data_IF_340840112364
#
_entry.id   IF_340840112364
#
_cell.length_a   1.000
_cell.length_b   1.000
_cell.length_c   1.000
_cell.angle_alpha   90.00
_cell.angle_beta   90.00
_cell.angle_gamma   90.00
#
_symmetry.space_group_name_H-M   'P 1'
#
loop_
_entity.id
_entity.type
_entity.pdbx_description
1 polymer ?
#
# COMPACT_ATOMS: atom_id res chain seq x y z
N UNK A 1 21.93 15.52 -29.67
CA UNK A 1 20.78 14.49 -30.27
C UNK A 1 20.86 13.10 -29.78
N UNK A 2 21.84 12.33 -30.52
CA UNK A 2 22.23 10.96 -30.56
C UNK A 2 23.29 10.66 -28.73
N UNK A 3 23.73 11.10 -28.43
CA UNK A 3 24.23 10.78 -26.38
C UNK A 3 23.10 11.11 -25.79
N UNK A 4 22.80 12.51 -26.07
CA UNK A 4 21.54 13.08 -24.86
C UNK A 4 20.77 11.79 -24.77
N UNK A 5 19.71 10.98 -26.18
CA UNK A 5 19.06 10.69 -25.69
C UNK A 5 19.24 8.77 -25.66
N UNK A 6 20.82 8.94 -25.54
CA UNK A 6 21.52 7.15 -25.16
C UNK A 6 21.76 7.64 -23.71
N UNK A 7 21.71 8.88 -23.20
CA UNK A 7 21.59 9.58 -21.85
C UNK A 7 20.38 9.35 -20.84
N UNK A 8 19.58 9.38 -21.49
CA UNK A 8 18.32 9.26 -20.94
C UNK A 8 17.89 7.98 -21.01
N UNK A 9 18.23 6.82 -22.31
CA UNK A 9 17.79 5.55 -22.23
C UNK A 9 18.65 5.29 -21.15
N UNK A 10 20.01 5.84 -20.71
CA UNK A 10 20.77 4.59 -19.75
C UNK A 10 20.10 5.57 -18.38
N UNK A 11 19.38 6.58 -18.24
CA UNK A 11 18.67 7.05 -16.88
C UNK A 11 17.22 6.28 -16.28
N UNK A 12 16.47 5.72 -17.81
CA UNK A 12 15.85 5.35 -17.96
C UNK A 12 16.11 3.65 -17.58
N UNK A 13 17.00 3.08 -17.39
CA UNK A 13 17.34 2.05 -17.79
C UNK A 13 17.99 1.82 -16.34
N UNK A 14 18.47 2.51 -15.17
CA UNK A 14 18.85 2.83 -13.90
C UNK A 14 17.44 3.10 -13.05
N UNK A 15 16.91 3.25 -13.57
CA UNK A 15 15.27 3.66 -13.01
C UNK A 15 14.83 1.95 -12.94
N UNK A 16 14.84 1.23 -14.44
CA UNK A 16 15.13 -0.02 -14.24
C UNK A 16 15.15 -0.89 -13.77
N UNK A 17 16.72 -0.65 -13.44
CA UNK A 17 17.85 -2.08 -12.54
C UNK A 17 17.80 -1.30 -11.17
N UNK A 18 17.20 0.29 -10.23
CA UNK A 18 16.50 0.10 -9.21
C UNK A 18 15.64 -1.19 -9.00
N UNK A 19 14.21 -1.05 -10.30
CA UNK A 19 13.21 -1.58 -9.87
C UNK A 19 13.64 -3.17 -10.41
N UNK A 20 14.63 -3.46 -11.07
CA UNK A 20 15.38 -5.32 -10.89
C UNK A 20 16.10 -5.76 -9.60
N UNK A 21 16.81 -4.66 -8.68
CA UNK A 21 17.19 -4.71 -7.63
C UNK A 21 16.36 -5.12 -6.57
N UNK A 22 14.87 -4.33 -6.39
CA UNK A 22 13.56 -4.77 -5.43
C UNK A 22 12.93 -5.91 -5.98
N UNK A 23 13.29 -6.80 -7.17
CA UNK A 23 12.78 -7.57 -7.95
C UNK A 23 14.14 -9.22 -7.15
N UNK A 24 15.31 -8.91 -6.65
CA UNK A 24 15.96 -10.28 -6.29
C UNK A 24 15.64 -10.81 -4.96
N UNK A 25 15.25 -9.68 -4.31
CA UNK A 25 14.42 -9.86 -3.26
C UNK A 25 13.24 -10.90 -2.69
N UNK A 26 13.11 -10.45 -4.24
CA UNK A 26 11.09 -11.01 -4.39
C UNK A 26 11.84 -12.75 -4.79
N UNK A 27 12.62 -12.35 -5.95
CA UNK A 27 12.88 -13.65 -7.00
C UNK A 27 13.41 -14.48 -6.42
N UNK A 28 14.41 -14.70 -5.32
CA UNK A 28 14.97 -16.04 -4.65
C UNK A 28 13.82 -16.41 -3.34
N UNK A 29 12.88 -15.85 -3.56
CA UNK A 29 11.23 -16.28 -2.90
C UNK A 29 10.22 -16.89 -4.07
N UNK A 30 10.24 -16.77 -5.05
CA UNK A 30 9.73 -17.14 -6.33
C UNK A 30 10.34 -19.06 -6.64
N UNK A 31 11.46 -18.63 -6.86
CA UNK A 31 12.60 -20.25 -6.89
C UNK A 31 12.27 -21.29 -5.61
N UNK A 32 11.91 -20.55 -4.41
CA UNK A 32 11.73 -21.57 -3.45
C UNK A 32 9.74 -22.19 -3.54
N UNK A 33 9.54 -21.60 -3.87
CA UNK A 33 7.56 -21.48 -4.40
C UNK A 33 7.11 -22.61 -5.54
N UNK A 34 8.46 -22.71 -6.40
CA UNK A 34 8.18 -23.80 -7.54
C UNK A 34 8.18 -25.15 -6.64
N UNK A 35 8.57 -25.77 -5.92
CA UNK A 35 8.44 -26.73 -5.29
C UNK A 35 7.54 -27.18 -4.72
N UNK A 36 6.28 -26.29 -4.54
CA UNK A 36 4.97 -26.72 -3.67
C UNK A 36 3.81 -26.36 -4.34
N UNK A 37 3.94 -25.41 -4.96
CA UNK A 37 2.05 -24.79 -5.85
C UNK A 37 1.47 -26.06 -6.96
N UNK A 38 0.60 -26.22 -6.51
CA UNK A 38 -0.24 -26.85 -7.62
C UNK A 38 -1.36 -26.07 -8.72
N UNK A 39 -1.63 -24.78 -8.80
CA UNK A 39 -1.71 -23.72 -9.58
C UNK A 39 -0.52 -23.13 -10.58
N UNK A 40 -1.03 -22.85 -11.44
CA UNK A 40 0.03 -21.99 -12.50
C UNK A 40 -0.17 -20.32 -11.77
N UNK A 41 0.76 -19.87 -11.41
CA UNK A 41 1.20 -18.68 -11.28
C UNK A 41 1.33 -17.62 -12.29
N UNK A 42 0.93 -16.15 -12.23
CA UNK A 42 1.13 -15.52 -13.59
C UNK A 42 2.70 -15.15 -13.96
N UNK A 43 2.47 -15.59 -15.37
CA UNK A 43 4.21 -15.18 -15.79
C UNK A 43 4.41 -13.86 -15.56
N UNK A 44 5.54 -14.13 -14.90
CA UNK A 44 6.67 -12.41 -14.54
C UNK A 44 6.47 -11.75 -15.59
N UNK A 45 6.38 -11.91 -16.65
CA UNK A 45 6.74 -10.68 -17.72
C UNK A 45 5.71 -9.77 -18.10
N UNK A 46 4.49 -11.31 -18.19
CA UNK A 46 2.55 -10.63 -18.07
C UNK A 46 2.45 -9.75 -16.69
N UNK A 47 2.94 -10.39 -15.57
CA UNK A 47 2.68 -9.28 -14.52
C UNK A 47 3.32 -7.92 -14.83
N UNK A 48 5.02 -8.09 -14.74
CA UNK A 48 5.19 -6.84 -14.75
C UNK A 48 5.01 -5.31 -15.90
N UNK A 49 4.16 -6.01 -17.00
CA UNK A 49 3.72 -5.14 -18.00
C UNK A 49 3.15 -4.42 -17.37
N UNK A 50 1.90 -5.49 -16.88
CA UNK A 50 0.69 -5.13 -16.62
C UNK A 50 0.83 -4.47 -15.26
N UNK A 51 1.53 -4.55 -14.74
CA UNK A 51 2.01 -3.73 -13.16
C UNK A 51 2.52 -2.43 -13.89
N UNK A 52 3.26 -1.80 -14.94
CA UNK A 52 3.45 -0.72 -15.23
C UNK A 52 2.48 0.13 -15.79
N UNK A 53 1.84 -0.61 -16.62
CA UNK A 53 0.66 -0.04 -17.07
C UNK A 53 -0.46 0.74 -16.04
N UNK A 54 -0.82 -0.14 -15.57
CA UNK A 54 -1.37 0.61 -14.09
C UNK A 54 -1.11 0.83 -12.98
N UNK A 55 0.16 1.04 -13.04
CA UNK A 55 1.02 2.34 -12.35
C UNK A 55 1.32 3.63 -13.26
N UNK A 56 0.84 3.40 -14.51
CA UNK A 56 0.83 4.74 -15.29
C UNK A 56 -0.25 5.47 -15.07
N UNK A 57 -1.58 4.63 -14.91
CA UNK A 57 -2.54 4.66 -14.82
C UNK A 57 -3.03 5.41 -13.21
N UNK A 58 -2.28 4.97 -12.42
CA UNK A 58 -2.50 5.63 -10.99
C UNK A 58 -1.83 6.94 -10.83
N UNK A 59 -0.36 7.01 -11.95
CA UNK A 59 -0.38 8.66 -12.27
C UNK A 59 -1.30 9.54 -12.42
N UNK A 60 -2.08 8.80 -13.54
CA UNK A 60 -3.26 9.68 -13.99
C UNK A 60 -4.27 10.35 -12.81
N UNK A 61 -4.60 9.43 -11.70
CA UNK A 61 -5.44 9.32 -11.21
C UNK A 61 -4.93 10.39 -10.20
N UNK A 62 -3.89 9.92 -9.94
CA UNK A 62 -2.42 10.87 -8.54
C UNK A 62 -3.49 12.51 -9.42
N UNK A 63 -2.58 12.72 -10.84
CA UNK A 63 -3.07 14.14 -11.79
C UNK A 63 -4.60 14.46 -11.37
N UNK A 64 -5.61 13.98 -11.30
CA UNK A 64 -7.20 13.71 -11.44
C UNK A 64 -7.38 14.30 -9.82
N UNK A 65 -7.24 13.72 -9.10
CA UNK A 65 -7.07 13.71 -7.90
C UNK A 65 -6.76 15.14 -6.91
N UNK A 66 -5.13 15.50 -7.36
CA UNK A 66 -4.79 16.97 -7.32
C UNK A 66 -5.88 18.30 -7.79
N UNK A 67 -5.96 17.75 -9.08
CA UNK A 67 -7.04 18.92 -10.30
C UNK A 67 -8.23 19.02 -9.81
N UNK A 68 -9.31 18.05 -9.49
CA UNK A 68 -10.13 17.98 -8.74
C UNK A 68 -10.26 18.29 -7.61
N UNK A 69 -9.45 18.38 -6.97
CA UNK A 69 -9.37 18.33 -5.59
C UNK A 69 -10.11 17.29 -4.59
N UNK A 70 -9.90 16.17 -5.07
CA UNK A 70 -10.56 15.00 -4.51
C UNK A 70 -9.77 14.72 -3.17
N UNK A 71 -10.83 14.16 -2.36
CA UNK A 71 -10.03 13.36 -0.65
C UNK A 71 -10.26 11.95 -1.16
N UNK A 72 -9.21 10.69 -1.09
CA UNK A 72 -9.44 9.84 -1.14
C UNK A 72 -8.69 8.89 -0.28
N UNK A 73 -9.67 7.98 0.69
CA UNK A 73 -8.78 7.10 1.51
C UNK A 73 -8.91 5.70 0.74
N UNK A 74 -7.85 4.92 1.54
CA UNK A 74 -7.93 3.47 0.50
C UNK A 74 -7.39 2.59 2.30
N UNK A 75 -8.47 2.31 2.66
CA UNK A 75 -8.06 0.90 4.20
C UNK A 75 -7.66 -0.62 3.16
N UNK A 76 -6.43 -0.85 3.62
CA UNK A 76 -5.93 -2.35 3.33
C UNK A 76 -6.39 -2.87 4.82
N UNK A 77 -7.63 -3.99 4.98
CA UNK A 77 -7.33 -4.62 6.29
C UNK A 77 -7.02 -6.08 5.21
N UNK A 78 -7.41 -7.18 6.18
CA UNK A 78 -6.91 -8.82 5.85
C UNK A 78 -6.20 -9.37 6.80
N UNK A 79 -6.00 -10.60 6.86
CA UNK A 79 -4.82 -11.39 7.46
C UNK A 79 -3.38 -11.05 7.40
N UNK A 80 -2.88 -11.73 8.56
CA UNK A 80 -1.49 -11.13 8.74
C UNK A 80 -0.93 -12.33 7.58
N UNK A 81 0.07 -11.66 7.24
CA UNK A 81 1.16 -12.46 6.34
C UNK A 81 -0.04 -12.09 4.46
N UNK A 82 -1.22 -11.88 4.93
CA UNK A 82 -2.06 -11.37 2.75
C UNK A 82 -1.55 -10.84 1.84
N UNK A 83 -0.96 -9.96 2.40
CA UNK A 83 0.61 -9.42 1.58
C UNK A 83 -0.29 -7.21 1.13
N UNK A 84 -0.94 -6.92 2.55
CA UNK A 84 -1.22 -5.62 2.01
C UNK A 84 -0.19 -4.76 1.93
N UNK A 85 0.73 -4.98 2.66
CA UNK A 85 2.04 -3.61 2.51
C UNK A 85 2.28 -4.03 1.05
N UNK A 86 2.81 -4.87 0.63
CA UNK A 86 3.37 -5.58 -0.71
C UNK A 86 2.40 -4.78 -1.63
N UNK A 87 1.10 -4.68 -1.29
CA UNK A 87 -0.33 -3.48 -2.21
C UNK A 87 0.10 -2.66 -2.45
N UNK A 88 0.20 -1.59 -1.02
CA UNK A 88 0.66 -0.51 -0.66
C UNK A 88 1.64 -0.21 -1.75
N UNK A 89 2.96 -0.54 -1.62
CA UNK A 89 4.34 -0.52 -2.11
C UNK A 89 4.07 -0.62 -3.56
N UNK A 90 3.62 -1.65 -4.25
CA UNK A 90 3.59 -1.14 -5.70
C UNK A 90 2.60 -0.25 -6.37
N UNK A 91 1.40 -0.02 -5.28
CA UNK A 91 0.81 1.68 -5.50
C UNK A 91 1.67 3.14 -5.23
N UNK A 92 2.37 2.55 -4.14
CA UNK A 92 2.79 4.47 -3.78
C UNK A 92 3.91 4.19 -4.84
N UNK A 93 4.52 3.30 -5.45
CA UNK A 93 6.54 3.03 -5.79
C UNK A 93 5.82 4.03 -7.02
N UNK A 94 5.49 4.43 -8.04
CA UNK A 94 5.23 5.47 -8.57
C UNK A 94 4.52 7.18 -8.19
N UNK A 95 4.10 7.07 -6.92
CA UNK A 95 2.94 8.60 -7.03
C UNK A 95 4.27 9.21 -6.21
N UNK A 96 3.82 10.77 -6.26
CA UNK A 96 4.44 11.74 -5.81
C UNK A 96 4.08 11.68 -4.00
N UNK A 97 4.68 11.56 -3.19
CA UNK A 97 4.76 11.11 -1.91
C UNK A 97 3.92 12.16 -0.98
N UNK A 98 4.05 13.41 -1.55
CA UNK A 98 3.02 14.92 -1.43
C UNK A 98 1.49 14.87 -1.74
N UNK A 99 1.23 13.65 -2.67
CA UNK A 99 0.08 13.58 -2.74
C UNK A 99 -0.61 12.48 -2.10
N UNK A 100 -0.06 11.10 -2.11
CA UNK A 100 0.05 10.14 -1.88
C UNK A 100 0.57 9.35 -0.33
N UNK A 101 -0.06 9.41 0.80
CA UNK A 101 0.88 8.60 1.57
C UNK A 101 0.54 7.99 2.56
N UNK A 102 0.98 7.07 3.30
CA UNK A 102 0.98 5.51 3.34
C UNK A 102 0.86 5.90 5.50
N UNK A 103 -0.28 5.30 5.76
CA UNK A 103 -0.69 5.55 7.26
C UNK A 103 -0.85 4.15 8.28
N UNK A 104 0.68 4.14 8.94
CA UNK A 104 0.94 3.31 9.41
C UNK A 104 1.11 3.20 11.27
N UNK A 105 -0.40 3.17 11.60
CA UNK A 105 -0.19 3.26 13.19
C UNK A 105 0.25 2.21 13.92
N UNK A 106 1.26 2.80 14.75
CA UNK A 106 1.66 1.77 16.25
C UNK A 106 0.69 1.52 17.12
N UNK A 107 0.62 0.36 18.56
CA UNK A 107 -0.34 0.56 18.88
C UNK A 107 -0.21 1.17 19.41
N UNK A 108 -1.70 1.90 19.93
CA UNK A 108 -2.30 2.80 21.10
C UNK A 108 -1.42 3.42 22.09
N UNK A 109 -1.11 4.34 22.22
CA UNK A 109 -0.47 4.46 23.75
C UNK A 109 -1.71 4.91 25.12
N UNK A 110 -0.97 4.93 25.90
CA UNK A 110 -2.32 4.82 27.09
C UNK A 110 -3.56 6.21 26.66
N UNK A 111 -2.59 7.12 26.36
CA UNK A 111 -3.57 8.44 26.20
C UNK A 111 -4.37 8.38 25.25
N UNK A 112 -3.67 7.72 23.76
CA UNK A 112 -5.07 7.12 22.69
C UNK A 112 -5.93 6.46 23.16
N UNK A 113 -5.33 5.28 24.03
CA UNK A 113 -6.60 4.57 24.43
C UNK A 113 -7.55 4.96 25.49
N UNK A 114 -7.12 6.14 26.30
CA UNK A 114 -8.52 7.40 27.26
C UNK A 114 -9.03 7.83 26.30
N UNK A 115 -8.74 8.30 24.68
CA UNK A 115 -9.79 9.15 23.70
C UNK A 115 -11.26 8.57 22.90
N UNK A 116 -11.72 8.99 22.34
CA UNK A 116 -12.34 8.66 21.11
C UNK A 116 -12.04 8.17 20.40
N UNK A 117 -12.30 6.40 20.01
CA UNK A 117 -11.77 5.60 19.28
C UNK A 117 -10.94 6.06 18.34
N UNK A 118 -12.03 6.90 17.35
CA UNK A 118 -11.30 7.45 15.89
C UNK A 118 -10.78 8.33 16.08
N UNK A 119 -10.59 8.96 17.06
CA UNK A 119 -9.69 10.27 17.02
C UNK A 119 -8.21 10.49 16.60
N UNK A 120 -7.46 9.15 16.66
CA UNK A 120 -6.13 9.11 16.40
C UNK A 120 -5.97 8.85 14.70
N UNK A 121 -7.18 8.35 14.10
CA UNK A 121 -7.57 8.04 12.69
C UNK A 121 -7.56 9.11 11.99
N UNK A 122 -8.74 10.15 12.71
CA UNK A 122 -9.24 11.07 11.87
C UNK A 122 -8.12 12.51 11.65
N UNK A 123 -7.10 12.33 12.61
CA UNK A 123 -5.96 13.40 12.22
C UNK A 123 -4.87 13.23 11.05
N UNK A 124 -5.15 11.78 10.38
CA UNK A 124 -4.62 11.14 9.25
C UNK A 124 -5.48 11.39 7.98
N UNK A 125 -6.81 11.81 8.11
CA UNK A 125 -7.65 11.55 7.14
C UNK A 125 -6.87 12.92 5.83
N UNK A 126 -7.54 12.81 4.58
CA UNK A 126 -6.85 13.53 3.58
C UNK A 126 -7.20 15.02 3.29
N UNK A 127 -7.01 15.99 3.23
CA UNK A 127 -7.21 16.97 2.51
C UNK A 127 -7.27 17.11 0.95
N UNK A 128 -8.04 18.63 1.00
CA UNK A 128 -7.99 18.53 -0.59
C UNK A 128 -7.15 17.96 -1.63
N UNK A 129 -6.85 17.25 -2.47
CA UNK A 129 -6.11 16.86 -3.62
C UNK A 129 -5.49 15.76 -2.85
N UNK A 130 -5.64 15.36 -1.66
CA UNK A 130 -4.69 14.09 -0.88
C UNK A 130 -4.99 12.39 -1.42
N UNK A 131 -4.30 11.22 -1.28
CA UNK A 131 -4.88 10.05 -1.52
C UNK A 131 -4.26 9.61 0.10
N UNK A 132 -4.89 8.83 0.99
CA UNK A 132 -4.37 8.41 1.27
C UNK A 132 -4.65 7.08 2.29
N UNK A 133 -3.36 6.15 2.29
CA UNK A 133 -3.56 4.57 2.29
C UNK A 133 -3.04 4.27 3.88
N UNK A 134 -4.31 3.47 4.46
CA UNK A 134 -4.01 3.13 5.28
C UNK A 134 -3.92 1.19 5.57
N UNK A 135 -2.47 1.43 6.04
CA UNK A 135 -1.95 0.20 5.98
C UNK A 135 -2.58 -0.70 7.79
N UNK A 136 -3.54 -1.26 7.53
CA UNK A 136 -4.56 -1.16 9.20
C UNK A 136 -5.00 0.32 9.49
N UNK A 137 -6.46 0.00 10.01
CA UNK A 137 -7.06 1.34 9.78
C UNK A 137 -7.76 1.30 11.34
N UNK A 138 -9.11 1.65 11.50
CA UNK A 138 -10.22 1.62 12.73
C UNK A 138 -10.90 0.37 12.86
N UNK A 139 -10.01 -0.77 11.74
CA UNK A 139 -10.99 -2.01 11.86
C UNK A 139 -10.08 -2.78 12.51
N UNK A 140 -8.82 -2.32 13.11
CA UNK A 140 -7.98 -3.04 14.06
C UNK A 140 -8.96 -3.51 15.39
N UNK A 141 -10.57 -2.50 15.60
CA UNK A 141 -11.08 -2.98 17.07
C UNK A 141 -11.72 -3.98 16.39
N UNK A 142 -12.37 -4.61 15.09
CA UNK A 142 -13.30 -5.44 14.43
C UNK A 142 -12.50 -6.57 14.49
N UNK A 143 -10.93 -6.71 14.59
CA UNK A 143 -10.42 -7.73 13.95
C UNK A 143 -9.23 -8.17 15.27
N UNK A 144 -8.08 -7.54 15.26
CA UNK A 144 -7.04 -7.89 15.87
C UNK A 144 -7.58 -7.17 17.57
N UNK A 145 -7.94 -6.19 18.15
CA UNK A 145 -8.22 -6.12 19.26
C UNK A 145 -9.43 -7.01 19.63
N UNK A 146 -10.08 -7.66 19.37
CA UNK A 146 -11.08 -7.97 19.42
C UNK A 146 -10.56 -9.62 20.13
N UNK A 147 -9.93 -10.84 18.94
CA UNK A 147 -9.42 -11.55 18.95
C UNK A 147 -8.62 -11.86 20.12
N UNK A 148 -7.51 -10.37 20.08
CA UNK A 148 -6.14 -10.80 21.36
C UNK A 148 -6.74 -10.57 22.72
N UNK A 149 -8.36 -9.76 23.10
CA UNK A 149 -8.97 -9.36 23.86
C UNK A 149 -8.23 -7.54 24.44
N UNK A 150 -7.78 -7.19 23.43
CA UNK A 150 -7.43 -5.78 23.56
C UNK A 150 -8.92 -4.67 24.07
N UNK A 151 -10.13 -4.92 23.43
CA UNK A 151 -10.91 -4.41 23.83
C UNK A 151 -12.27 -5.16 24.44
N UNK A 152 -13.00 -4.88 25.35
CA UNK A 152 -14.55 -5.50 25.68
C UNK A 152 -15.13 -5.60 24.91
N UNK A 153 -16.80 -6.33 25.20
CA UNK A 153 -17.37 -6.27 24.75
C UNK A 153 -18.66 -5.50 24.25
N UNK A 154 -18.50 -4.77 25.34
CA UNK A 154 -19.21 -3.37 24.93
C UNK A 154 -18.63 -2.00 24.22
N UNK A 155 -17.01 -2.13 24.24
CA UNK A 155 -16.08 -0.99 23.42
C UNK A 155 -16.48 -1.79 21.73
N UNK A 156 -16.54 -2.87 21.52
CA UNK A 156 -16.72 -3.49 20.47
C UNK A 156 -18.46 -3.22 19.86
N UNK A 157 -18.69 -3.17 20.03
CA UNK A 157 -20.49 -3.11 19.77
C UNK A 157 -20.70 -1.89 19.77
N UNK A 158 -20.27 -0.78 20.70
CA UNK A 158 -20.33 0.92 20.12
C UNK A 158 -19.12 0.84 18.94
N UNK A 159 -18.13 0.05 18.87
CA UNK A 159 -17.69 0.39 17.67
C UNK A 159 -18.39 -0.29 16.15
N UNK A 160 -19.04 -1.38 16.41
CA UNK A 160 -19.79 -1.56 15.17
C UNK A 160 -21.02 -0.42 14.94
N UNK A 161 -21.72 -0.03 16.14
CA UNK A 161 -22.77 1.16 16.01
C UNK A 161 -22.20 2.28 15.56
N UNK A 162 -20.87 2.65 15.91
CA UNK A 162 -20.60 4.01 15.20
C UNK A 162 -19.66 3.94 14.18
N UNK A 163 -19.09 2.97 13.67
CA UNK A 163 -18.34 2.88 12.38
C UNK A 163 -18.82 3.39 11.04
N UNK A 164 -20.17 2.35 10.65
CA UNK A 164 -20.99 3.16 9.45
C UNK A 164 -21.47 4.11 9.73
N UNK A 165 -21.89 4.78 10.85
CA UNK A 165 -22.14 6.07 10.60
C UNK A 165 -20.82 7.24 10.55
N UNK A 166 -19.65 7.15 11.25
CA UNK A 166 -18.03 7.67 10.77
C UNK A 166 -18.04 7.24 9.21
N UNK A 167 -18.21 6.38 8.78
CA UNK A 167 -17.47 6.40 7.09
C UNK A 167 -19.04 7.16 6.26
N UNK A 168 -20.12 6.91 6.83
CA UNK A 168 -21.21 8.27 6.18
C UNK A 168 -20.63 9.38 6.44
N UNK A 169 -20.31 9.63 7.09
CA UNK A 169 -19.96 11.12 7.71
C UNK A 169 -18.63 11.74 6.40
N UNK A 170 -18.00 10.72 6.24
CA UNK A 170 -16.52 10.79 5.70
C UNK A 170 -17.22 10.72 3.81
N UNK A 171 -18.36 10.20 3.55
CA UNK A 171 -18.31 10.27 2.36
C UNK A 171 -19.21 10.98 1.74
N UNK A 172 -20.51 11.49 2.67
CA UNK A 172 -20.91 12.73 2.91
C UNK A 172 -20.08 13.99 2.35
N UNK A 173 -19.02 14.12 3.32
CA UNK A 173 -17.73 15.22 3.17
C UNK A 173 -16.99 15.35 1.91
N UNK A 174 -17.40 13.93 0.88
CA UNK A 174 -16.52 13.90 -0.61
C UNK A 174 -15.65 13.35 -0.46
N UNK A 175 -14.81 12.16 0.91
CA UNK A 175 -13.87 11.57 0.73
C UNK A 175 -14.67 9.99 -0.21
N UNK A 176 -13.75 10.24 -0.50
CA UNK A 176 -13.93 8.89 -1.55
C UNK A 176 -13.37 7.62 -0.57
N UNK A 177 -14.26 6.97 -0.12
CA UNK A 177 -13.59 5.87 0.52
C UNK A 177 -13.73 4.28 0.41
N UNK A 178 -12.41 4.04 0.17
CA UNK A 178 -12.19 2.40 -0.64
C UNK A 178 -11.79 1.45 0.67
N UNK A 179 -12.60 0.29 1.12
CA UNK A 179 -12.11 -0.63 1.89
C UNK A 179 -11.50 -1.98 0.83
N UNK A 180 -10.47 -2.73 1.03
CA UNK A 180 -10.07 -3.78 0.95
C UNK A 180 -9.76 -4.91 2.12
N UNK A 181 -10.57 -5.90 2.07
CA UNK A 181 -9.95 -7.13 2.53
C UNK A 181 -9.36 -7.88 1.86
N UNK A 182 -8.03 -8.10 2.20
CA UNK A 182 -7.51 -9.23 1.57
C UNK A 182 -7.47 -11.06 2.47
N UNK A 183 -7.34 -11.57 1.59
CA UNK A 183 -8.05 -12.88 1.98
C UNK A 183 -6.68 -14.29 1.21
N UNK A 184 -6.44 -14.75 2.30
CA UNK A 184 -5.38 -16.11 2.18
C UNK A 184 -6.30 -16.94 2.60
N UNK A 185 -5.84 -18.72 2.23
CA UNK A 185 -5.84 -19.83 2.58
C UNK A 185 -5.24 -19.94 4.02
N UNK A 186 -5.59 -21.01 5.12
CA UNK A 186 -4.90 -21.22 6.15
C UNK A 186 -3.13 -21.89 5.51
N UNK A 187 -3.71 -22.67 4.73
CA UNK A 187 -2.27 -23.39 4.13
C UNK A 187 -1.10 -22.12 3.56
N UNK A 188 -1.98 -21.00 2.39
CA UNK A 188 -0.95 -20.24 2.47
C UNK A 188 -0.48 -19.33 3.24
N UNK A 189 -1.06 -18.90 4.40
CA UNK A 189 -0.86 -18.18 5.80
C UNK A 189 0.49 -18.80 6.28
N UNK A 190 -0.18 -20.07 6.56
CA UNK A 190 1.51 -21.27 7.71
C UNK A 190 2.81 -20.84 6.41
N UNK A 191 2.21 -21.26 4.92
CA UNK A 191 3.50 -21.19 3.52
C UNK A 191 4.13 -20.06 4.10
N UNK A 192 4.07 -18.87 3.97
CA UNK A 192 4.26 -17.36 4.08
C UNK A 192 5.28 -17.19 5.72
N UNK A 193 4.37 -17.86 6.92
CA UNK A 193 5.31 -17.83 8.06
C UNK A 193 6.53 -18.78 8.03
N UNK A 194 6.73 -19.30 7.46
CA UNK A 194 7.42 -20.87 7.23
C UNK A 194 8.69 -20.33 6.72
N UNK A 195 8.29 -19.33 5.10
CA UNK A 195 9.18 -18.65 4.93
C UNK A 195 9.68 -17.43 5.15
N UNK A 196 9.09 -16.64 5.85
CA UNK A 196 9.43 -15.75 6.41
C UNK A 196 10.72 -15.95 8.00
N UNK A 197 10.73 -17.00 8.65
CA UNK A 197 11.28 -17.68 9.60
C UNK A 197 12.75 -17.77 8.94
N UNK A 198 12.60 -18.37 7.76
CA UNK A 198 13.73 -19.03 6.85
C UNK A 198 14.35 -17.95 5.99
N UNK A 199 13.95 -16.57 6.04
CA UNK A 199 14.19 -15.51 5.24
C UNK A 199 15.40 -14.28 6.19
N UNK A 200 16.31 -13.78 6.17
CA UNK A 200 16.98 -13.16 7.08
C UNK A 200 16.14 -11.91 6.70
N UNK A 201 15.97 -11.46 5.38
CA UNK A 201 15.75 -10.37 5.14
C UNK A 201 14.28 -9.81 5.07
N UNK A 202 13.19 -10.90 6.10
CA UNK A 202 12.05 -10.56 6.04
C UNK A 202 11.43 -11.44 7.78
N UNK A 203 12.34 -11.95 8.45
CA UNK A 203 12.24 -11.79 9.44
C UNK A 203 11.97 -11.44 10.73
N UNK A 204 12.11 -9.39 10.39
CA UNK A 204 11.68 -8.63 10.47
C UNK A 204 10.22 -7.98 11.22
N UNK A 205 9.50 -8.69 9.81
CA UNK A 205 8.45 -9.08 9.72
C UNK A 205 8.00 -9.74 10.32
N UNK A 206 7.90 -10.33 11.43
CA UNK A 206 7.12 -11.79 12.00
C UNK A 206 7.48 -11.13 13.78
N UNK A 207 6.30 -10.75 13.68
CA UNK A 207 5.85 -10.24 15.69
C UNK A 207 5.43 -11.32 16.43
N UNK A 208 5.59 -11.78 17.61
CA UNK A 208 4.83 -12.72 18.35
C UNK A 208 3.86 -12.72 18.05
N UNK A 209 2.67 -11.60 17.78
CA UNK A 209 0.90 -11.52 17.87
C UNK A 209 1.14 -12.07 16.14
N UNK A 210 1.89 -11.96 15.10
CA UNK A 210 1.79 -12.63 14.21
C UNK A 210 1.76 -14.23 14.08
N UNK A 211 2.42 -14.79 15.36
CA UNK A 211 2.54 -16.15 15.73
C UNK A 211 1.31 -16.63 16.53
N UNK A 212 0.55 -15.93 17.40
CA UNK A 212 -0.74 -15.84 17.69
C UNK A 212 -1.56 -16.14 16.98
N UNK A 213 -1.65 -15.12 16.11
CA UNK A 213 -2.88 -14.61 14.64
C UNK A 213 -3.05 -16.06 14.19
N UNK A 214 -1.96 -17.06 13.98
CA UNK A 214 -2.42 -18.60 13.58
C UNK A 214 -3.13 -19.20 14.46
N UNK A 215 -2.83 -19.30 15.88
CA UNK A 215 -3.67 -19.89 16.77
C UNK A 215 -4.79 -19.57 16.48
N UNK A 216 -5.76 -18.61 15.95
CA UNK A 216 -6.97 -17.80 16.62
C UNK A 216 -7.34 -18.10 15.24
N UNK A 217 -7.17 -18.75 14.04
CA UNK A 217 -7.35 -18.57 12.86
C UNK A 217 -9.09 -18.78 12.77
N UNK A 218 -9.88 -19.70 13.37
CA UNK A 218 -10.89 -19.02 13.10
C UNK A 218 -11.94 -18.06 14.00
N UNK A 219 -11.83 -17.99 15.21
CA UNK A 219 -11.66 -16.50 16.04
C UNK A 219 -11.44 -15.11 14.62
N UNK A 220 -10.66 -15.15 14.18
CA UNK A 220 -10.24 -14.10 13.23
C UNK A 220 -11.63 -14.49 11.81
N UNK A 221 -11.60 -15.50 11.59
CA UNK A 221 -13.22 -15.92 10.72
C UNK A 221 -13.94 -15.38 11.00
N UNK A 222 -14.27 -15.95 12.45
CA UNK A 222 -15.72 -15.33 12.93
C UNK A 222 -15.85 -13.47 12.83
N UNK A 223 -14.44 -13.05 13.40
CA UNK A 223 -14.44 -11.85 13.25
C UNK A 223 -14.46 -11.01 12.45
N UNK A 224 -13.80 -11.48 11.05
CA UNK A 224 -13.90 -10.78 9.27
C UNK A 224 -15.29 -10.74 9.24
N UNK A 225 -16.03 -12.22 9.29
CA UNK A 225 -17.38 -12.49 8.85
C UNK A 225 -18.49 -11.27 9.59
N UNK A 226 -18.69 -11.17 10.94
CA UNK A 226 -19.47 -10.61 11.17
C UNK A 226 -19.03 -8.66 10.96
N UNK A 227 -17.45 -8.29 11.05
CA UNK A 227 -17.24 -7.36 10.64
C UNK A 227 -17.30 -6.45 8.89
N UNK A 228 -17.53 -7.79 8.00
CA UNK A 228 -18.01 -7.71 6.71
C UNK A 228 -19.92 -7.22 6.91
N UNK A 229 -20.33 -8.00 7.45
CA UNK A 229 -21.77 -7.97 7.40
C UNK A 229 -22.23 -6.91 8.21
N UNK A 230 -21.95 -6.04 8.98
CA UNK A 230 -22.25 -5.06 10.25
C UNK A 230 -21.63 -4.07 9.34
N UNK A 231 -20.76 -3.74 8.54
CA UNK A 231 -19.85 -2.79 8.17
C UNK A 231 -20.05 -2.84 6.60
N UNK A 232 -20.64 -3.79 5.77
CA UNK A 232 -20.71 -3.34 4.62
C UNK A 232 -21.71 -2.65 4.16
N UNK A 233 -21.54 -1.47 3.40
CA UNK A 233 -23.44 -0.17 3.43
C UNK A 233 -22.77 -0.01 2.26
N UNK A 234 -23.87 0.64 1.44
CA UNK A 234 -23.85 1.00 0.03
C UNK A 234 -23.32 1.83 -0.27
N UNK A 235 -22.88 2.88 0.76
CA UNK A 235 -21.92 4.31 0.52
C UNK A 235 -20.48 4.28 1.14
N UNK A 236 -19.85 2.81 1.65
CA UNK A 236 -18.72 2.45 1.69
C UNK A 236 -18.70 1.01 1.58
N UNK A 237 -18.55 0.21 0.56
CA UNK A 237 -18.45 -1.00 0.70
C UNK A 237 -17.56 -2.00 0.83
N UNK A 238 -17.12 -2.91 1.28
CA UNK A 238 -16.11 -3.57 1.53
C UNK A 238 -15.81 -4.66 -0.53
N UNK A 239 -14.63 -4.23 -0.35
CA UNK A 239 -14.05 -5.57 -1.43
C UNK A 239 -12.74 -6.61 -0.91
N UNK A 240 -13.34 -7.68 -1.65
CA UNK A 240 -12.38 -8.81 -0.99
C UNK A 240 -11.87 -9.23 -2.50
N UNK A 241 -10.23 -9.21 -1.89
CA UNK A 241 -8.93 -9.21 -2.96
C UNK A 241 -8.58 -10.58 -2.28
N UNK A 242 -8.68 -11.56 -3.19
CA UNK A 242 -8.41 -12.71 -3.15
C UNK A 242 -6.73 -13.03 -3.44
N UNK A 243 -6.07 -13.24 -2.56
CA UNK A 243 -4.40 -12.78 -2.25
C UNK A 243 -3.66 -13.95 -2.36
N UNK A 244 -4.07 -15.28 -2.57
CA UNK A 244 -3.03 -16.54 -2.35
C UNK A 244 -2.23 -16.50 -3.42
N UNK A 245 -2.61 -15.81 -4.48
CA UNK A 245 -1.59 -15.45 -6.19
C UNK A 245 -1.70 -13.92 -5.38
N UNK A 246 -0.10 -13.28 -4.99
CA UNK A 246 0.29 -12.15 -4.59
C UNK A 246 0.32 -11.11 -5.77
N UNK A 247 1.06 -11.78 -7.29
CA UNK A 247 1.06 -10.64 -7.91
C UNK A 247 -0.24 -10.36 -9.09
N UNK A 248 -1.25 -11.59 -9.36
CA UNK A 248 -3.04 -11.12 -9.62
C UNK A 248 -3.36 -10.30 -8.69
N UNK A 249 -3.54 -10.77 -6.78
CA UNK A 249 -3.73 -9.70 -6.22
C UNK A 249 -3.22 -8.36 -6.26
N UNK A 250 -2.38 -8.28 -6.58
CA UNK A 250 -1.83 -6.75 -6.33
C UNK A 250 -2.67 -5.70 -7.93
N UNK A 251 -2.40 -6.69 -8.96
CA UNK A 251 -3.00 -6.17 -10.55
C UNK A 251 -4.49 -6.06 -10.46
N UNK A 252 -5.47 -6.92 -9.94
CA UNK A 252 -6.92 -7.18 -9.44
C UNK A 252 -6.98 -5.78 -8.48
N UNK A 253 -6.44 -5.71 -7.47
CA UNK A 253 -6.84 -4.43 -6.63
C UNK A 253 -6.34 -3.09 -7.13
N UNK A 254 -5.82 -2.77 -7.85
CA UNK A 254 -4.71 -2.15 -8.38
C UNK A 254 -6.23 -2.00 -9.70
N UNK A 255 -6.20 -2.55 -10.16
CA UNK A 255 -7.36 -2.30 -11.43
C UNK A 255 -8.78 -1.48 -10.77
N UNK A 256 -8.90 -2.63 -9.72
CA UNK A 256 -10.38 -2.21 -8.68
C UNK A 256 -10.05 -0.78 -9.16
N UNK A 257 -9.16 -0.74 -7.75
CA UNK A 257 -9.04 1.07 -7.05
C UNK A 257 -9.34 1.96 -8.55
N UNK A 258 -8.31 1.48 -9.46
CA UNK A 258 -8.60 3.05 -10.71
C UNK A 258 -9.75 2.45 -10.79
N UNK A 259 -10.58 2.03 -11.32
CA UNK A 259 -11.94 1.73 -11.47
C UNK A 259 -13.12 2.52 -10.03
N UNK A 260 -12.84 2.65 -9.02
CA UNK A 260 -13.54 3.66 -8.16
C UNK A 260 -13.69 5.55 -8.36
N UNK A 261 -12.96 5.42 -9.54
CA UNK A 261 -12.86 7.10 -9.85
C UNK A 261 -12.70 6.96 -11.28
N UNK A 262 -14.30 7.87 -11.83
CA UNK A 262 -13.78 8.40 -13.25
C UNK A 262 -12.83 9.55 -13.59
N UNK A 263 -11.29 8.93 -13.40
CA UNK A 263 -10.44 10.06 -13.91
C UNK A 263 -10.01 10.29 -15.25
N UNK A 264 -10.29 11.21 -15.60
CA UNK A 264 -10.21 11.68 -17.21
C UNK A 264 -8.67 12.62 -17.22
N UNK A 265 -8.21 12.49 -18.29
CA UNK A 265 -6.96 13.85 -18.54
C UNK A 265 -6.82 14.81 -18.15
N UNK A 266 -5.84 15.57 -17.27
CA UNK A 266 -5.35 16.39 -16.89
C UNK A 266 -4.86 17.46 -17.70
N UNK A 267 -5.23 18.16 -18.37
CA UNK A 267 -4.31 19.42 -19.01
C UNK A 267 -2.75 19.47 -18.34
N UNK A 268 -1.53 19.41 -19.16
CA UNK A 268 0.02 19.72 -18.67
C UNK A 268 0.18 21.02 -19.37
N UNK A 269 0.79 21.86 -18.64
CA UNK A 269 2.02 22.73 -19.18
C UNK A 269 2.63 22.01 -19.82
N UNK A 270 3.18 22.83 -21.18
CA UNK A 270 4.56 22.35 -21.71
C UNK A 270 5.63 22.99 -21.13
N UNK A 271 5.97 21.93 -20.63
CA UNK A 271 7.45 22.47 -20.16
C UNK A 271 8.45 22.62 -21.17
N UNK A 272 9.24 23.80 -21.05
CA UNK A 272 10.05 24.99 -21.99
C UNK A 272 11.64 24.28 -21.15
N UNK A 273 12.94 23.45 -21.42
CA UNK A 273 13.93 23.47 -20.49
C UNK A 273 14.45 25.07 -20.58
N UNK A 274 14.79 25.86 -19.88
CA UNK A 274 15.12 27.57 -20.27
C UNK A 274 16.62 26.99 -20.04
N UNK A 275 17.62 28.02 -21.38
CA UNK A 275 18.65 28.21 -21.18
C UNK A 275 19.80 28.46 -19.71
N UNK A 276 20.43 27.16 -19.68
CA UNK A 276 21.57 27.50 -18.85
C UNK A 276 22.17 28.92 -19.10
N UNK A 277 22.09 29.80 -17.69
CA UNK A 277 22.64 31.13 -17.66
C UNK A 277 24.22 30.93 -17.28
N UNK A 278 25.46 31.52 -18.07
CA UNK A 278 26.41 31.08 -17.36
C UNK A 278 27.20 32.38 -17.30
N UNK A 279 28.02 32.85 -16.24
CA UNK A 279 27.95 33.45 -15.44
C UNK A 279 29.65 33.42 -15.65
N UNK A 280 30.47 34.30 -16.60
CA UNK A 280 32.39 33.80 -16.85
C UNK A 280 32.93 34.47 -15.97
N UNK A 281 32.34 34.65 -14.91
CA UNK A 281 33.13 35.34 -13.12
C UNK A 281 33.12 33.78 -12.55
N UNK A 282 32.30 33.15 -12.53
CA UNK A 282 32.48 31.35 -11.76
C UNK A 282 33.16 30.60 -12.37
N UNK A 283 33.92 30.08 -11.55
CA UNK A 283 35.08 29.40 -11.55
C UNK A 283 34.83 28.00 -10.75
N UNK A 284 34.13 26.78 -11.21
CA UNK A 284 33.83 25.74 -10.13
C UNK A 284 34.98 25.20 -9.54
N UNK A 285 35.46 25.40 -8.54
CA UNK A 285 36.33 24.93 -7.51
C UNK A 285 36.13 23.29 -7.67
N UNK A 286 37.27 22.55 -7.36
CA UNK A 286 37.25 21.14 -7.12
C UNK A 286 36.63 20.84 -5.87
N UNK A 287 35.99 19.41 -5.52
CA UNK A 287 35.34 19.31 -4.10
C UNK A 287 36.85 18.60 -3.86
N UNK A 288 37.06 18.77 -2.31
CA UNK A 288 38.06 18.15 -1.80
C UNK A 288 37.75 16.59 -1.85
N UNK A 289 39.25 15.68 -2.19
CA UNK A 289 39.16 13.97 -2.04
C UNK A 289 38.43 13.58 -1.08
N UNK A 290 38.40 13.86 -0.17
CA UNK A 290 38.08 13.08 1.80
C UNK A 290 36.25 13.64 1.71
N UNK A 291 35.96 14.44 0.61
CA UNK A 291 34.46 14.58 0.61
C UNK A 291 33.64 13.76 -0.12
N UNK A 292 34.00 13.14 -1.41
CA UNK A 292 33.59 11.58 -1.99
C UNK A 292 33.60 10.52 -1.36
N UNK A 293 32.61 10.33 -1.52
CA UNK A 293 32.11 8.83 -0.94
C UNK A 293 33.07 7.91 -1.58
N UNK A 294 34.15 6.85 -1.05
CA UNK A 294 35.35 5.92 -1.35
C UNK A 294 34.67 4.85 -2.37
N UNK A 295 34.55 5.26 -3.87
CA UNK A 295 34.16 3.99 -4.97
C UNK A 295 34.68 2.81 -4.56
N UNK A 296 33.37 1.95 -3.77
CA UNK A 296 33.75 0.62 -4.06
C UNK A 296 33.27 -0.67 -4.65
N UNK A 297 32.85 -0.11 -5.82
CA UNK A 297 32.22 -0.86 -6.95
C UNK A 297 32.26 -0.41 -8.41
#
# INVERSE_FOLDING_TARGET
>A
MNEEIHRIKTELLDSFDEELEQQLDEDRLDQLVADGMSEPMIDRKIYFRELFRLQHELVRLQDWVQYKKLKMVVLFEGRDSAGKGGAIKRVTQRLNPRVCRVVALPAPTERERSQWYFQRYVQHLPTAGEMVLFDRSWYNRAGVERVMGFCGPDELEEFFRSVPEFERMLVRSGIILVKYWFSITDEEQEFRFRMRINDPLKQWKLSPMDLESRVHWEDYTRAKEEMLERTHIREAPWWVVQAVDKKKARLNMIAHLLSQVPYEHVPKETVELPARVRNDDYIRQPVPLEMYVPEQY
#
